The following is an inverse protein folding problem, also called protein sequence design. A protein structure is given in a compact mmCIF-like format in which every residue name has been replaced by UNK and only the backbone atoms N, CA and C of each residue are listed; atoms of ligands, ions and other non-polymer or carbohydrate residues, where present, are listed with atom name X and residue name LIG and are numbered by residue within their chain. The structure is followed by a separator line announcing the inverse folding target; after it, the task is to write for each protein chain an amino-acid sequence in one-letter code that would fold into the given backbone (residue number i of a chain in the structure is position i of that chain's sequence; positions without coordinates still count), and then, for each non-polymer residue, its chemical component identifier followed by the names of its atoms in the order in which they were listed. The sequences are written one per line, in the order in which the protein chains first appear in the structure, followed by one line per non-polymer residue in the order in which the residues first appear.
data_IF_936967288289
#
_entry.id   IF_936967288289
#
_cell.length_a   1.000
_cell.length_b   1.000
_cell.length_c   1.000
_cell.angle_alpha   90.00
_cell.angle_beta   90.00
_cell.angle_gamma   90.00
#
_symmetry.space_group_name_H-M   'P 1'
#
loop_
_entity.id
_entity.type
_entity.pdbx_description
1 polymer ?
#
# COMPACT_ATOMS: atom_id res chain seq x y z
N UNK A 1 48.81 -5.33 -4.89
CA UNK A 1 48.01 -4.17 -4.10
C UNK A 1 46.58 -3.97 -5.36
N UNK A 2 45.50 -4.83 -4.49
CA UNK A 2 44.44 -4.97 -5.73
C UNK A 2 43.12 -5.74 -4.90
N UNK A 3 43.71 -6.42 -4.35
CA UNK A 3 42.48 -7.47 -3.60
C UNK A 3 41.16 -6.65 -2.64
N UNK A 4 41.83 -5.94 -2.19
CA UNK A 4 40.90 -5.04 -1.02
C UNK A 4 39.90 -4.36 -1.20
N UNK A 5 39.84 -3.96 -2.66
CA UNK A 5 38.78 -3.24 -3.67
C UNK A 5 37.68 -4.43 -3.53
N UNK A 6 38.06 -5.55 -3.63
CA UNK A 6 36.81 -6.54 -4.03
C UNK A 6 35.86 -6.89 -2.96
N UNK A 7 36.85 -7.38 -2.22
CA UNK A 7 35.92 -7.01 -0.74
C UNK A 7 35.07 -6.61 0.06
N UNK A 8 35.32 -4.94 -0.12
CA UNK A 8 34.69 -3.80 -0.37
C UNK A 8 33.43 -3.95 -0.80
N UNK A 9 33.71 -4.19 -2.33
CA UNK A 9 32.93 -4.30 -3.06
C UNK A 9 31.63 -5.67 -2.62
N UNK A 10 31.95 -6.31 -2.15
CA UNK A 10 31.33 -7.39 -1.93
C UNK A 10 30.36 -7.40 -1.24
N UNK A 11 31.03 -6.63 0.28
CA UNK A 11 30.32 -6.16 1.44
C UNK A 11 29.46 -4.90 1.56
N UNK A 12 29.45 -3.97 0.04
CA UNK A 12 28.78 -3.34 -0.30
C UNK A 12 27.76 -3.40 -1.06
N UNK A 13 28.18 -4.97 -1.80
CA UNK A 13 27.09 -5.24 -2.41
C UNK A 13 25.61 -5.80 -1.57
N UNK A 14 26.15 -6.43 -0.77
CA UNK A 14 24.86 -7.23 0.72
C UNK A 14 24.25 -5.65 1.15
N UNK A 15 25.05 -4.80 1.78
CA UNK A 15 24.66 -3.81 2.56
C UNK A 15 23.97 -2.62 1.69
N UNK A 16 23.98 -2.96 0.43
CA UNK A 16 23.14 -1.96 -0.42
C UNK A 16 21.66 -2.15 -0.71
N UNK A 17 21.78 -3.52 -0.98
CA UNK A 17 20.41 -5.13 -0.94
C UNK A 17 19.72 -4.63 0.09
N UNK A 18 20.04 -4.73 1.29
CA UNK A 18 19.45 -4.37 2.32
C UNK A 18 18.68 -2.82 2.74
N UNK A 19 19.32 -2.14 2.31
CA UNK A 19 19.00 -0.65 2.08
C UNK A 19 18.11 -0.42 1.18
N UNK A 20 18.35 -1.17 -0.31
CA UNK A 20 17.47 -1.09 -1.25
C UNK A 20 15.92 -1.90 -0.82
N UNK A 21 15.73 -2.87 -0.02
CA UNK A 21 14.86 -3.87 -0.02
C UNK A 21 14.02 -3.00 1.25
N UNK A 22 14.54 -2.36 1.91
CA UNK A 22 14.32 -1.39 3.39
C UNK A 22 13.24 0.08 2.77
N UNK A 23 14.30 -0.07 1.56
CA UNK A 23 13.45 1.86 0.62
C UNK A 23 12.46 1.19 0.33
N UNK A 24 11.93 0.07 -1.09
CA UNK A 24 11.07 -0.48 -1.88
C UNK A 24 10.05 -0.90 -0.40
N UNK A 25 10.08 -1.73 1.21
CA UNK A 25 9.31 -1.98 2.04
C UNK A 25 8.50 -0.56 2.26
N UNK A 26 9.07 0.54 2.78
CA UNK A 26 9.05 1.55 2.92
C UNK A 26 7.83 2.09 1.61
N UNK A 27 8.54 2.39 0.61
CA UNK A 27 7.60 2.69 -0.63
C UNK A 27 6.09 2.16 -0.39
N UNK A 28 6.17 0.39 -0.78
CA UNK A 28 4.75 -0.26 -0.57
C UNK A 28 3.84 0.00 -0.12
N UNK A 29 4.52 0.22 1.61
CA UNK A 29 3.25 0.96 2.44
C UNK A 29 2.46 2.25 2.26
N UNK A 30 3.08 3.17 1.50
CA UNK A 30 2.50 4.33 1.24
C UNK A 30 1.85 4.15 -0.23
N UNK A 31 2.63 3.70 -1.20
CA UNK A 31 2.13 3.12 -2.49
C UNK A 31 0.94 2.69 -2.69
N UNK A 32 0.51 1.56 -2.22
CA UNK A 32 -0.60 1.12 -1.98
C UNK A 32 -1.97 1.87 -1.60
N UNK A 33 -1.63 2.49 -0.87
CA UNK A 33 -2.71 2.95 -0.51
C UNK A 33 -3.41 4.57 -1.42
N UNK A 34 -2.23 4.73 -1.77
CA UNK A 34 -2.54 5.90 -3.18
C UNK A 34 -2.53 5.30 -4.05
N UNK A 35 -2.27 3.70 -4.70
CA UNK A 35 -2.42 3.22 -5.93
C UNK A 35 -3.97 2.89 -5.78
N UNK A 36 -5.07 2.97 -4.48
CA UNK A 36 -6.26 2.59 -4.30
C UNK A 36 -6.69 4.11 -4.96
N UNK A 37 -6.51 5.05 -4.10
CA UNK A 37 -6.93 5.84 -4.55
C UNK A 37 -7.06 6.64 -6.15
N UNK A 38 -6.03 6.15 -6.60
CA UNK A 38 -5.64 6.35 -8.04
C UNK A 38 -6.56 5.51 -9.25
N UNK A 39 -7.13 4.13 -8.65
CA UNK A 39 -8.23 3.35 -9.13
C UNK A 39 -9.62 4.36 -8.79
N UNK A 40 -9.66 4.28 -7.49
CA UNK A 40 -10.88 5.21 -7.02
C UNK A 40 -11.50 6.14 -7.67
N UNK A 41 -10.43 7.04 -8.27
CA UNK A 41 -10.55 8.37 -8.83
C UNK A 41 -10.81 7.96 -10.80
N UNK A 42 -10.84 6.72 -10.85
CA UNK A 42 -10.89 6.28 -12.85
C UNK A 42 -12.60 5.48 -12.75
N UNK A 43 -13.51 5.54 -10.90
CA UNK A 43 -14.11 5.16 -11.23
C UNK A 43 -15.55 6.14 -10.84
N UNK A 44 -16.02 6.25 -11.93
CA UNK A 44 -17.49 6.95 -12.19
C UNK A 44 -18.40 6.65 -11.29
N UNK A 45 -18.16 7.10 -9.75
CA UNK A 45 -19.40 6.45 -8.84
C UNK A 45 -19.14 8.22 -7.88
N UNK A 46 -20.41 8.98 -7.39
CA UNK A 46 -20.37 9.98 -6.80
C UNK A 46 -19.69 9.12 -5.28
N UNK A 47 -18.37 9.32 -5.49
CA UNK A 47 -18.05 9.27 -4.12
C UNK A 47 -18.07 10.55 -2.46
N UNK A 48 -18.54 10.00 -1.53
CA UNK A 48 -18.56 10.98 -0.53
C UNK A 48 -16.93 11.21 -0.73
N UNK A 49 -16.86 12.89 -0.48
CA UNK A 49 -15.31 13.17 -0.14
C UNK A 49 -14.61 12.59 1.11
N UNK A 50 -15.66 12.12 2.42
CA UNK A 50 -15.18 11.50 3.45
C UNK A 50 -14.60 10.34 3.18
N UNK A 51 -14.83 9.60 2.73
CA UNK A 51 -14.31 7.84 2.60
C UNK A 51 -13.28 7.74 2.27
N UNK A 52 -12.63 8.36 1.07
CA UNK A 52 -11.54 7.82 0.51
C UNK A 52 -10.41 8.23 1.39
N UNK A 53 -9.91 8.94 1.94
CA UNK A 53 -9.12 9.42 3.48
C UNK A 53 -9.76 8.29 4.46
N UNK A 54 -10.80 7.62 4.74
CA UNK A 54 -11.02 6.89 5.47
C UNK A 54 -10.49 5.08 5.22
N UNK A 55 -10.59 5.02 3.77
CA UNK A 55 -10.55 4.10 2.97
C UNK A 55 -8.52 3.50 3.25
N UNK A 56 -8.08 4.74 2.82
CA UNK A 56 -6.42 5.11 2.99
C UNK A 56 -5.98 4.94 4.08
N UNK A 57 -7.07 5.22 5.37
CA UNK A 57 -5.83 5.37 7.09
C UNK A 57 -6.12 3.38 7.21
N UNK A 58 -7.19 3.07 6.67
CA UNK A 58 -7.39 1.52 6.91
C UNK A 58 -6.27 1.16 5.94
N UNK A 59 -5.96 1.01 4.83
CA UNK A 59 -5.44 0.62 4.07
C UNK A 59 -4.14 0.19 4.64
N UNK A 60 -3.72 1.48 5.48
CA UNK A 60 -2.49 1.50 5.80
C UNK A 60 -2.24 0.73 7.39
N UNK A 61 -3.26 0.90 7.85
CA UNK A 61 -3.19 -0.04 9.35
C UNK A 61 -3.33 -1.89 9.06
N UNK A 62 -3.82 -2.17 7.74
CA UNK A 62 -4.26 -3.08 7.10
C UNK A 62 -2.35 -3.87 6.94
N UNK A 63 -1.70 -2.79 6.26
CA UNK A 63 -0.15 -3.47 5.77
C UNK A 63 0.53 -3.31 6.97
N UNK A 64 0.29 -2.76 8.11
CA UNK A 64 1.27 -3.09 9.53
C UNK A 64 0.74 -4.31 10.19
N UNK A 65 -0.40 -4.69 10.08
CA UNK A 65 -1.42 -6.02 10.28
C UNK A 65 -0.36 -7.01 9.67
N UNK A 66 -0.45 -7.51 8.27
CA UNK A 66 0.36 -8.02 7.19
C UNK A 66 1.95 -7.78 7.60
N UNK A 67 2.66 -7.11 7.98
CA UNK A 67 4.14 -6.73 8.06
C UNK A 67 4.07 -7.62 9.28
N UNK A 68 3.52 -7.67 10.47
CA UNK A 68 3.68 -8.23 11.69
C UNK A 68 3.45 -9.83 11.72
N UNK A 69 2.67 -10.33 10.66
CA UNK A 69 2.94 -11.82 9.76
C UNK A 69 3.93 -12.08 9.25
N UNK A 70 4.78 -11.79 9.22
CA UNK A 70 5.91 -11.70 8.27
C UNK A 70 6.10 -12.16 6.62
N UNK A 71 4.55 -11.19 6.24
CA UNK A 71 3.90 -11.11 4.84
C UNK A 71 5.31 -10.73 3.94
N UNK A 72 5.83 -11.51 2.73
CA UNK A 72 6.69 -10.71 1.55
C UNK A 72 6.06 -9.09 1.96
N UNK A 73 6.68 -8.29 1.59
CA UNK A 73 6.26 -6.72 1.33
C UNK A 73 6.05 -6.62 -0.46
N UNK A 74 6.03 -7.17 -1.31
CA UNK A 74 5.59 -6.95 -2.41
C UNK A 74 4.21 -7.18 -2.42
N UNK A 75 3.24 -8.16 -1.80
CA UNK A 75 2.13 -8.58 -1.80
C UNK A 75 1.63 -6.88 -1.12
N UNK A 76 2.02 -6.25 -0.58
CA UNK A 76 1.61 -5.19 0.46
C UNK A 76 1.20 -4.16 -0.42
N UNK A 77 1.44 -3.57 -1.67
CA UNK A 77 0.64 -2.71 -2.49
C UNK A 77 -0.55 -3.17 -3.23
N UNK A 78 -0.63 -4.66 -3.65
CA UNK A 78 -1.52 -5.31 -4.19
C UNK A 78 -3.16 -5.25 -3.29
N UNK A 79 -2.79 -5.89 -2.04
CA UNK A 79 -3.03 -5.95 -0.61
C UNK A 79 -4.40 -4.77 -0.18
N UNK A 80 -3.07 -3.90 0.33
CA UNK A 80 -3.46 -2.44 0.63
C UNK A 80 -4.70 -1.71 -0.28
N UNK A 81 -4.09 -2.02 -1.83
CA UNK A 81 -4.88 -1.05 -3.07
C UNK A 81 -6.65 -1.91 -2.88
N UNK A 82 -6.13 -3.19 -2.96
CA UNK A 82 -7.36 -3.65 -2.94
C UNK A 82 -8.63 -3.46 -2.04
N UNK A 83 -7.75 -3.80 -0.61
CA UNK A 83 -8.41 -3.11 0.38
C UNK A 83 -8.77 -2.12 0.55
N UNK A 84 -8.33 -0.47 -0.11
CA UNK A 84 -9.20 0.79 -0.24
C UNK A 84 -9.73 0.62 -1.10
N UNK A 85 -10.03 0.50 -2.30
CA UNK A 85 -10.69 0.33 -3.23
C UNK A 85 -12.14 -0.38 -2.95
N UNK A 86 -12.34 -1.96 -2.19
CA UNK A 86 -13.24 -2.37 -1.76
C UNK A 86 -13.90 -1.94 -0.91
N UNK A 87 -13.11 -1.19 0.69
CA UNK A 87 -13.92 -0.22 1.55
C UNK A 87 -14.59 0.73 1.19
N UNK A 88 -14.27 1.37 0.17
CA UNK A 88 -14.96 2.67 0.25
C UNK A 88 -15.91 2.34 -1.04
N UNK A 89 -15.75 1.50 -2.13
CA UNK A 89 -16.92 0.89 -2.97
C UNK A 89 -18.15 0.48 -1.68
N UNK A 90 -17.80 -0.35 -0.53
CA UNK A 90 -18.55 -1.00 -0.16
C UNK A 90 -19.18 0.12 0.71
N UNK A 91 -18.56 1.02 1.31
CA UNK A 91 -18.89 2.69 2.10
C UNK A 91 -20.47 3.32 1.35
N UNK A 92 -19.96 3.66 0.07
CA UNK A 92 -20.29 3.87 -1.23
C UNK A 92 -21.98 3.72 -1.07
N UNK A 93 -21.19 2.11 -1.47
CA UNK A 93 -22.79 1.37 -2.16
C UNK A 93 -23.98 1.25 -0.83
N UNK A 94 -23.28 1.17 0.69
CA UNK A 94 -24.23 1.05 1.93
C UNK A 94 -24.78 2.68 1.90
N UNK A 95 -24.19 3.71 1.95
CA UNK A 95 -24.77 4.84 1.93
C UNK A 95 -26.06 5.13 0.88
N UNK A 96 -25.56 4.68 -0.80
CA UNK A 96 -26.73 4.85 -1.83
C UNK A 96 -27.84 4.29 -1.62
N UNK A 97 -27.62 2.98 -0.76
CA UNK A 97 -28.99 1.86 -0.45
C UNK A 97 -29.94 2.95 0.76
N UNK A 98 -29.06 3.01 1.69
CA UNK A 98 -29.95 3.96 2.78
C UNK A 98 -30.57 5.06 2.48
N UNK A 99 -30.15 6.06 1.35
CA UNK A 99 -30.81 7.39 0.54
C UNK A 99 -32.00 6.74 -0.13
N UNK A 100 -31.66 5.34 -1.05
CA UNK A 100 -32.89 5.15 -1.79
C UNK A 100 -33.62 4.36 -0.78
N UNK A 101 -33.70 4.09 0.45
CA UNK A 101 -34.80 3.23 1.67
C UNK A 101 -35.27 4.53 1.63
N UNK A 102 -35.06 5.77 2.33
CA UNK A 102 -35.75 7.43 2.93
C UNK A 102 -36.96 7.70 1.79
#
# INVERSE_FOLDING_TARGET
MGYCINDVCFLFDETNSSLIEVGLRIASFTYGGLLGLFFLSKINLKINPLYPPLGLVSSMILVFFLDSWGFAWTWFVLISSLANVLLVVSLQQVENLLISKS
#
